data_IF_548202141581
#
_entry.id   IF_548202141581
#
_cell.length_a   1.000
_cell.length_b   1.000
_cell.length_c   1.000
_cell.angle_alpha   90.00
_cell.angle_beta   90.00
_cell.angle_gamma   90.00
#
_symmetry.space_group_name_H-M   'P 1'
#
loop_
_entity.id
_entity.type
_entity.pdbx_description
1 polymer ?
#
# COMPACT_ATOMS: atom_id res chain seq x y z
N UNK A 1 17.74 -25.18 9.59
CA UNK A 1 16.67 -24.56 8.87
C UNK A 1 16.95 -23.52 8.29
N UNK A 2 17.10 -23.87 6.86
CA UNK A 2 17.62 -22.96 5.43
C UNK A 2 15.98 -21.77 5.53
N UNK A 3 16.39 -20.47 6.41
CA UNK A 3 15.46 -19.50 6.02
C UNK A 3 15.65 -19.01 4.70
N UNK A 4 14.89 -19.13 3.38
CA UNK A 4 15.27 -19.13 2.13
C UNK A 4 15.09 -17.38 2.24
N UNK A 5 16.23 -16.69 1.76
CA UNK A 5 16.36 -15.11 1.97
C UNK A 5 15.64 -14.39 0.63
N UNK A 6 15.42 -15.46 0.16
CA UNK A 6 14.91 -14.33 -1.81
C UNK A 6 13.56 -14.40 -1.99
N UNK A 7 12.71 -13.92 -1.06
CA UNK A 7 11.42 -13.37 -0.77
C UNK A 7 11.88 -12.51 0.55
N UNK A 8 11.51 -11.48 0.48
CA UNK A 8 11.16 -10.42 1.50
C UNK A 8 9.88 -10.56 1.37
N UNK A 9 9.02 -9.63 2.70
CA UNK A 9 7.78 -9.59 2.65
C UNK A 9 7.21 -8.59 1.85
N UNK A 10 8.19 -7.14 1.42
CA UNK A 10 8.24 -6.72 0.66
C UNK A 10 7.96 -6.75 -0.83
N UNK A 11 8.71 -7.90 -2.07
CA UNK A 11 8.98 -8.17 -2.77
C UNK A 11 7.59 -8.89 -3.37
N UNK A 12 6.97 -9.93 -2.01
CA UNK A 12 5.76 -10.24 -2.26
C UNK A 12 4.53 -9.01 -2.66
N UNK A 13 4.16 -8.29 -1.75
CA UNK A 13 3.62 -6.74 -1.74
C UNK A 13 3.99 -6.13 -3.00
N UNK A 14 4.80 -5.99 -3.47
CA UNK A 14 5.32 -5.34 -4.90
C UNK A 14 4.43 -6.24 -6.11
N UNK A 15 5.05 -7.68 -5.70
CA UNK A 15 4.33 -8.42 -6.72
C UNK A 15 3.01 -8.63 -6.63
N UNK A 16 2.31 -8.31 -5.70
CA UNK A 16 0.36 -8.06 -5.95
C UNK A 16 0.32 -7.02 -6.22
N UNK A 17 0.95 -5.89 -5.98
CA UNK A 17 0.59 -4.57 -6.81
C UNK A 17 0.99 -4.42 -8.01
N UNK A 18 1.97 -5.04 -8.78
CA UNK A 18 2.31 -4.91 -9.96
C UNK A 18 1.21 -6.21 -10.82
N UNK A 19 0.43 -7.08 -9.90
CA UNK A 19 -0.35 -7.49 -10.53
C UNK A 19 -1.66 -6.79 -10.72
N UNK A 20 -2.09 -6.13 -9.92
CA UNK A 20 -2.81 -5.17 -9.64
C UNK A 20 -2.98 -4.08 -11.01
N UNK A 21 -1.83 -3.45 -11.04
CA UNK A 21 -1.58 -2.74 -12.09
C UNK A 21 -1.74 -3.25 -13.52
N UNK A 22 -1.52 -4.54 -13.75
CA UNK A 22 -1.52 -5.23 -14.92
C UNK A 22 -3.29 -5.09 -15.39
N UNK A 23 -3.83 -5.99 -13.78
CA UNK A 23 -5.41 -6.18 -14.09
C UNK A 23 -5.94 -5.00 -14.48
N UNK A 24 -5.51 -3.81 -13.84
CA UNK A 24 -6.13 -2.47 -14.19
C UNK A 24 -5.60 -1.87 -15.52
N UNK A 25 -4.61 -2.14 -16.23
CA UNK A 25 -4.38 -1.49 -17.18
C UNK A 25 -5.32 -2.51 -18.91
N UNK A 26 -5.74 -3.73 -18.54
CA UNK A 26 -6.84 -4.60 -18.73
C UNK A 26 -8.16 -4.09 -18.37
N UNK A 27 -8.57 -2.92 -18.14
CA UNK A 27 -9.92 -2.44 -17.98
C UNK A 27 -10.62 -3.32 -16.35
N UNK A 28 -10.29 -3.98 -16.03
CA UNK A 28 -10.71 -4.67 -14.95
C UNK A 28 -10.26 -4.02 -13.29
N UNK A 29 -11.18 -2.59 -13.22
CA UNK A 29 -10.59 -2.09 -12.11
C UNK A 29 -11.17 -2.88 -10.53
N UNK A 30 -12.15 -3.65 -10.68
CA UNK A 30 -12.81 -4.40 -9.84
C UNK A 30 -12.06 -5.38 -9.13
N UNK A 31 -11.32 -6.39 -9.78
CA UNK A 31 -10.45 -7.21 -9.74
C UNK A 31 -8.71 -6.35 -9.45
N UNK A 32 -8.36 -5.52 -9.95
CA UNK A 32 -7.22 -4.82 -9.71
C UNK A 32 -7.73 -3.89 -7.85
N UNK A 33 -9.12 -3.05 -7.78
CA UNK A 33 -9.03 -3.44 -6.07
C UNK A 33 -8.68 -4.33 -5.22
N UNK A 34 -9.25 -5.15 -5.43
CA UNK A 34 -9.27 -6.79 -4.77
C UNK A 34 -7.95 -6.84 -4.31
N UNK A 35 -7.32 -7.41 -5.02
CA UNK A 35 -5.75 -7.35 -5.39
C UNK A 35 -5.10 -6.18 -4.63
N UNK A 36 -5.09 -4.63 -5.01
CA UNK A 36 -4.74 -4.22 -4.00
C UNK A 36 -4.98 -4.12 -2.55
N UNK A 37 -6.38 -4.39 -2.01
CA UNK A 37 -6.43 -4.13 -0.97
C UNK A 37 -5.81 -5.83 -0.27
N UNK A 38 -5.38 -6.81 -0.54
CA UNK A 38 -4.84 -7.93 -0.15
C UNK A 38 -3.38 -7.53 -0.18
N UNK A 39 -2.97 -6.54 -0.97
CA UNK A 39 -1.38 -5.93 -0.93
C UNK A 39 -1.35 -5.33 -0.15
N UNK A 40 -2.01 -4.57 0.55
CA UNK A 40 -2.27 -3.51 1.56
C UNK A 40 -2.57 -4.25 2.93
N UNK A 41 -3.49 -5.69 3.05
CA UNK A 41 -3.36 -6.39 4.17
C UNK A 41 -1.83 -7.16 4.37
N UNK A 42 -1.39 -7.61 3.37
CA UNK A 42 -0.48 -8.09 3.65
C UNK A 42 0.97 -7.25 4.32
N UNK A 43 0.70 -6.04 3.35
CA UNK A 43 1.88 -4.91 4.06
C UNK A 43 1.65 -4.85 5.54
N UNK A 44 0.75 -4.55 6.11
CA UNK A 44 0.34 -4.12 7.46
C UNK A 44 0.60 -5.26 8.11
N UNK A 45 0.14 -6.36 7.73
CA UNK A 45 0.47 -7.50 8.93
C UNK A 45 2.11 -8.20 8.45
N UNK A 46 2.74 -7.60 7.41
CA UNK A 46 4.07 -8.15 7.31
C UNK A 46 5.33 -7.39 7.52
N UNK A 47 4.92 -6.22 7.37
CA UNK A 47 5.75 -4.99 7.15
C UNK A 47 5.12 -4.10 8.32
N UNK A 48 3.93 -3.97 8.86
CA UNK A 48 3.71 -3.07 9.88
C UNK A 48 2.94 -1.57 9.01
N UNK A 49 1.99 -0.97 9.68
CA UNK A 49 1.27 0.06 9.64
C UNK A 49 1.94 1.23 9.44
N UNK A 50 2.92 1.30 9.43
CA UNK A 50 3.89 2.57 9.01
C UNK A 50 5.02 2.43 7.91
N UNK A 51 5.39 1.42 7.54
CA UNK A 51 6.07 0.75 6.34
C UNK A 51 6.19 1.66 5.11
N UNK A 52 6.80 1.79 4.61
CA UNK A 52 6.19 2.18 3.25
C UNK A 52 5.90 1.28 2.34
N UNK A 53 5.86 0.13 2.39
CA UNK A 53 5.20 -0.67 1.83
C UNK A 53 3.46 -0.85 2.15
N UNK A 54 2.92 -0.10 3.28
CA UNK A 54 1.39 0.14 3.82
C UNK A 54 1.08 1.53 2.82
N UNK A 55 2.41 2.44 3.07
CA UNK A 55 2.37 3.60 1.91
C UNK A 55 1.60 3.64 0.85
N UNK A 56 2.81 2.44 0.08
CA UNK A 56 2.72 2.19 -1.21
C UNK A 56 1.63 1.57 -1.41
N UNK A 57 0.69 0.45 -1.08
CA UNK A 57 -0.77 0.11 -1.39
C UNK A 57 -1.68 1.24 -0.88
N UNK A 58 -1.79 2.27 0.19
CA UNK A 58 -2.52 3.28 -0.07
C UNK A 58 -2.58 4.29 -1.21
N UNK A 59 -1.34 4.52 -1.23
CA UNK A 59 -1.74 5.86 -2.97
C UNK A 59 -2.09 4.50 -4.18
N UNK A 60 -1.87 3.42 -4.09
CA UNK A 60 -2.52 2.62 -5.49
C UNK A 60 -4.11 3.07 -5.23
N UNK A 61 -4.26 2.71 -4.16
CA UNK A 61 -5.67 2.64 -3.66
C UNK A 61 -6.28 3.87 -4.10
N UNK A 62 -5.80 4.81 -3.18
CA UNK A 62 -5.83 6.04 -3.68
C UNK A 62 -6.53 6.48 -5.05
N UNK A 63 -5.47 6.13 -5.84
CA UNK A 63 -5.22 6.73 -7.15
C UNK A 63 -6.50 5.61 -7.93
N UNK A 64 -7.02 4.44 -7.89
CA UNK A 64 -7.62 3.80 -7.92
C UNK A 64 -9.43 4.33 -7.94
N UNK A 65 -9.75 4.76 -6.98
CA UNK A 65 -10.60 5.28 -6.12
C UNK A 65 -10.65 7.07 -6.93
N UNK A 66 -9.72 7.27 -6.94
CA UNK A 66 -10.15 8.87 -7.30
C UNK A 66 -10.81 8.62 -9.30
N UNK A 67 -9.60 7.79 -10.00
CA UNK A 67 -10.04 7.47 -11.42
C UNK A 67 -11.85 6.64 -11.80
N UNK A 68 -12.30 5.88 -10.62
CA UNK A 68 -13.08 6.12 -10.47
C UNK A 68 -14.59 6.63 -9.92
N UNK A 69 -13.95 8.03 -9.82
CA UNK A 69 -15.12 8.44 -9.13
C UNK A 69 -15.51 8.35 -7.98
N UNK A 70 -14.56 7.54 -7.13
CA UNK A 70 -14.79 6.97 -5.92
C UNK A 70 -14.19 7.85 -4.38
N UNK A 71 -14.69 9.36 -4.47
CA UNK A 71 -13.83 10.25 -3.61
C UNK A 71 -14.19 9.84 -2.19
N UNK A 72 -15.34 9.31 -1.59
CA UNK A 72 -15.40 8.78 -0.41
C UNK A 72 -14.57 7.82 0.27
N UNK A 73 -14.20 6.92 -0.72
CA UNK A 73 -12.51 5.59 -0.59
C UNK A 73 -11.77 6.03 -0.65
N UNK A 74 -11.26 7.07 -2.02
CA UNK A 74 -10.08 7.62 -2.39
C UNK A 74 -9.74 8.63 -0.41
N UNK A 75 -10.00 9.35 0.07
CA UNK A 75 -10.52 10.22 0.88
C UNK A 75 -9.85 9.40 2.13
N UNK A 76 -10.86 8.06 2.38
CA UNK A 76 -10.09 7.43 3.10
C UNK A 76 -8.70 6.72 3.26
N UNK A 77 -8.33 6.18 2.08
CA UNK A 77 -6.92 6.39 1.71
C UNK A 77 -5.83 7.38 1.81
N UNK A 78 -6.14 8.26 1.57
CA UNK A 78 -5.28 9.31 1.87
C UNK A 78 -5.27 9.88 3.13
N UNK A 79 -6.24 9.51 3.97
CA UNK A 79 -6.28 10.34 5.02
C UNK A 79 -5.56 9.01 6.02
N UNK A 80 -5.22 7.90 5.69
CA UNK A 80 -4.59 6.72 6.24
C UNK A 80 -3.12 7.21 5.94
N UNK A 81 -2.84 7.73 4.55
CA UNK A 81 -1.70 7.89 3.77
C UNK A 81 -1.08 9.16 4.86
N UNK A 82 -1.76 10.01 5.21
CA UNK A 82 -1.60 10.96 5.84
C UNK A 82 -0.63 10.66 7.07
N UNK A 83 -1.86 10.43 8.08
CA UNK A 83 -1.02 9.52 9.01
C UNK A 83 0.10 9.05 9.56
N UNK A 84 0.07 8.02 8.60
CA UNK A 84 1.46 7.48 8.42
C UNK A 84 2.86 8.28 8.09
N UNK A 85 2.89 9.56 6.93
CA UNK A 85 3.61 10.71 7.24
C UNK A 85 3.91 11.55 7.95
N UNK A 86 2.95 11.64 9.03
CA UNK A 86 2.99 12.37 10.33
C UNK A 86 3.53 11.57 11.25
N UNK A 87 3.38 10.74 10.86
CA UNK A 87 4.44 9.48 11.89
C UNK A 87 5.67 9.64 11.73
N UNK A 88 6.07 9.29 10.80
CA UNK A 88 7.11 9.22 10.20
C UNK A 88 7.79 10.49 10.39
N UNK A 89 7.51 11.64 9.86
CA UNK A 89 8.02 13.26 10.27
C UNK A 89 8.38 12.90 11.71
N UNK A 90 7.28 13.08 12.75
CA UNK A 90 7.19 12.99 14.30
C UNK A 90 8.79 12.33 15.21
N UNK A 91 8.59 10.86 14.17
CA UNK A 91 9.64 10.03 15.12
C UNK A 91 10.96 10.78 14.33
N UNK A 92 11.26 11.14 13.09
CA UNK A 92 12.39 11.92 12.44
C UNK A 92 12.74 13.16 13.32
N UNK A 93 12.14 14.05 13.50
CA UNK A 93 12.33 14.64 14.96
C UNK A 93 12.67 14.65 16.02
N UNK A 94 12.34 13.44 16.58
CA UNK A 94 12.96 13.18 17.20
C UNK A 94 14.06 12.35 17.42
N UNK A 95 14.48 11.59 16.62
CA UNK A 95 15.24 11.11 16.55
C UNK A 95 16.89 11.43 16.34
N UNK A 96 16.35 13.27 16.05
CA UNK A 96 17.81 14.04 15.79
C UNK A 96 17.78 15.32 16.89
N UNK A 97 16.98 14.81 17.92
CA UNK A 97 16.94 16.11 18.90
C UNK A 97 17.64 14.94 20.44
#
# INVERSE_FOLDING_TARGET
MIKDPLRTTEEVVDGYIHIAKMIEKGGNLAQAEQVYKSALSLAVSQNGEQSAATGYALVELWDLYERQGRQKEAQKMWERLRRLLDRYYAEMTEENN
#
